data_IF_731881050468
#
_entry.id   IF_731881050468
#
_cell.length_a   1.000
_cell.length_b   1.000
_cell.length_c   1.000
_cell.angle_alpha   90.00
_cell.angle_beta   90.00
_cell.angle_gamma   90.00
#
_symmetry.space_group_name_H-M   'P 1'
#
loop_
_entity.id
_entity.type
_entity.pdbx_description
1 polymer ?
#
# COMPACT_ATOMS: atom_id res chain seq x y z
N UNK A 1 17.13 9.35 15.30
CA UNK A 1 16.97 8.56 13.90
C UNK A 1 17.06 10.30 12.81
N UNK A 2 17.65 10.37 11.99
CA UNK A 2 17.39 12.01 11.12
C UNK A 2 16.98 11.19 9.65
N UNK A 3 16.08 11.47 9.08
CA UNK A 3 15.11 11.20 8.00
C UNK A 3 15.79 12.07 7.03
N UNK A 4 16.31 11.70 6.06
CA UNK A 4 16.98 12.11 4.72
C UNK A 4 15.53 12.57 4.20
N UNK A 5 15.44 13.87 3.70
CA UNK A 5 14.16 14.08 2.44
C UNK A 5 14.78 14.94 1.06
N UNK A 6 13.79 14.61 0.45
CA UNK A 6 14.21 15.12 -1.26
C UNK A 6 12.73 15.83 -1.75
N UNK A 7 12.64 16.79 -2.10
CA UNK A 7 11.83 17.80 -2.54
C UNK A 7 11.56 17.64 -3.92
N UNK A 8 10.63 17.06 -4.28
CA UNK A 8 9.99 17.41 -5.81
C UNK A 8 9.14 17.96 -6.67
N UNK A 9 8.91 19.26 -6.20
CA UNK A 9 8.24 20.61 -6.68
C UNK A 9 8.46 21.60 -8.30
N UNK A 10 7.76 21.47 -9.25
CA UNK A 10 8.28 22.75 -10.20
C UNK A 10 7.86 24.15 -9.67
N UNK A 11 6.95 24.21 -8.89
CA UNK A 11 6.65 25.55 -7.98
C UNK A 11 7.95 25.71 -7.02
N UNK A 12 9.14 26.96 -7.39
CA UNK A 12 10.26 27.91 -6.71
C UNK A 12 9.26 28.08 -4.83
N UNK A 13 8.39 28.74 -5.23
CA UNK A 13 7.73 29.31 -3.66
C UNK A 13 7.37 27.57 -3.35
N UNK A 14 6.74 26.80 -3.47
CA UNK A 14 6.43 25.45 -2.80
C UNK A 14 7.36 24.88 -2.15
N UNK A 15 8.82 24.78 -3.15
CA UNK A 15 9.89 24.03 -2.77
C UNK A 15 10.58 25.01 -1.42
N UNK A 16 10.53 26.63 -1.81
CA UNK A 16 10.89 27.16 -0.48
C UNK A 16 10.30 26.88 0.47
N UNK A 17 9.05 26.87 0.57
CA UNK A 17 8.31 26.43 1.77
C UNK A 17 8.29 25.92 2.65
N UNK A 18 8.42 24.09 1.68
CA UNK A 18 8.94 22.94 2.54
C UNK A 18 10.51 23.08 2.69
N UNK A 19 11.80 23.79 1.76
CA UNK A 19 12.45 23.61 2.82
C UNK A 19 12.58 24.62 4.24
N UNK A 20 12.10 25.44 4.21
CA UNK A 20 11.57 26.18 5.77
C UNK A 20 11.34 25.27 6.84
N UNK A 21 10.24 24.52 6.46
CA UNK A 21 9.37 24.09 7.28
C UNK A 21 10.55 22.38 8.11
N UNK A 22 10.96 21.72 6.37
CA UNK A 22 12.06 20.87 7.07
C UNK A 22 13.34 21.61 8.04
N UNK A 23 13.42 22.82 7.92
CA UNK A 23 15.09 23.15 8.09
C UNK A 23 14.49 23.60 9.97
N UNK A 24 13.02 23.32 10.36
CA UNK A 24 12.29 23.81 11.54
C UNK A 24 12.49 22.06 12.31
N UNK A 25 12.24 21.16 11.87
CA UNK A 25 12.15 20.17 12.62
C UNK A 25 13.58 19.29 12.41
N UNK A 26 14.56 19.17 13.98
CA UNK A 26 15.79 18.21 13.69
C UNK A 26 16.03 17.07 13.46
N UNK A 27 14.50 15.61 13.01
CA UNK A 27 14.42 14.82 12.96
C UNK A 27 14.66 15.04 11.30
N UNK A 28 14.45 16.03 10.46
CA UNK A 28 14.61 16.04 9.11
C UNK A 28 15.89 16.59 8.31
N UNK A 29 16.80 16.06 7.46
CA UNK A 29 17.27 16.23 6.64
C UNK A 29 17.32 16.25 5.23
N UNK A 30 17.33 17.77 4.99
CA UNK A 30 17.05 18.11 3.76
C UNK A 30 18.50 17.83 2.73
N UNK A 31 18.25 16.81 1.68
CA UNK A 31 19.30 16.34 0.95
C UNK A 31 19.62 16.65 -0.32
N UNK A 32 18.29 16.69 -0.93
CA UNK A 32 18.06 17.54 -2.07
C UNK A 32 16.92 18.36 -2.70
N UNK A 33 16.61 19.19 -3.85
CA UNK A 33 16.02 20.03 -3.98
C UNK A 33 15.53 19.76 -5.34
N UNK A 34 15.19 19.21 -6.46
CA UNK A 34 14.62 19.27 -7.77
C UNK A 34 13.43 20.03 -8.25
N UNK A 35 13.38 20.39 -9.32
CA UNK A 35 12.11 21.36 -10.03
C UNK A 35 11.84 20.42 -11.00
N UNK A 36 12.41 19.21 -11.77
CA UNK A 36 12.29 18.44 -12.30
C UNK A 36 12.13 17.19 -12.14
N UNK A 37 11.15 16.37 -12.72
CA UNK A 37 11.10 14.69 -12.48
C UNK A 37 11.94 14.20 -12.67
N UNK A 38 12.81 14.20 -13.92
CA UNK A 38 14.07 13.75 -14.55
C UNK A 38 15.17 13.50 -13.94
N UNK A 39 15.65 14.99 -13.59
CA UNK A 39 16.70 15.46 -12.71
C UNK A 39 16.13 15.06 -11.32
N UNK A 40 15.08 14.77 -10.71
CA UNK A 40 14.87 13.99 -9.31
C UNK A 40 15.07 12.75 -9.28
N UNK A 41 15.03 11.67 -10.58
CA UNK A 41 15.61 10.37 -11.22
C UNK A 41 16.77 10.07 -10.38
N UNK A 42 17.59 10.88 -11.22
CA UNK A 42 19.00 11.19 -11.45
C UNK A 42 19.58 11.33 -10.10
N UNK A 43 19.50 12.34 -9.60
CA UNK A 43 19.76 12.56 -7.90
C UNK A 43 18.96 11.45 -7.38
N UNK A 44 18.45 10.81 -7.33
CA UNK A 44 18.04 9.38 -6.04
C UNK A 44 18.93 8.38 -6.09
N UNK A 45 19.19 8.57 -7.54
CA UNK A 45 20.34 7.51 -7.63
C UNK A 45 21.85 7.63 -7.03
N UNK A 46 22.52 8.90 -6.85
CA UNK A 46 23.30 9.45 -6.26
C UNK A 46 23.28 9.43 -4.68
N UNK A 47 22.26 10.35 -4.29
CA UNK A 47 21.89 10.52 -2.70
C UNK A 47 20.36 10.09 -2.33
N UNK A 48 20.46 8.84 -1.71
CA UNK A 48 19.18 7.84 -1.34
C UNK A 48 18.50 9.16 -0.72
N UNK A 49 17.33 9.15 -0.70
CA UNK A 49 16.37 9.71 0.44
C UNK A 49 15.61 8.68 1.34
N UNK A 50 14.86 8.48 2.36
CA UNK A 50 14.02 8.02 3.22
C UNK A 50 12.74 8.69 2.79
N UNK A 51 12.83 10.18 2.82
CA UNK A 51 10.98 10.60 1.97
C UNK A 51 11.42 11.74 1.11
N UNK A 52 10.45 11.28 0.39
CA UNK A 52 9.73 12.16 -0.77
C UNK A 52 8.74 13.53 -0.33
N UNK A 53 9.01 14.38 -0.25
CA UNK A 53 7.97 15.67 -0.76
C UNK A 53 7.54 16.07 -1.96
N UNK A 54 6.58 15.32 -2.84
CA UNK A 54 6.51 14.80 -4.52
C UNK A 54 4.89 16.05 -4.88
N UNK A 55 4.73 16.76 -5.64
CA UNK A 55 4.27 17.48 -5.99
C UNK A 55 3.53 16.25 -7.49
N UNK A 56 2.08 16.54 -7.25
CA UNK A 56 1.40 15.24 -8.15
C UNK A 56 1.79 16.22 -9.54
N UNK A 57 1.59 17.66 -9.88
CA UNK A 57 1.17 17.95 -11.28
C UNK A 57 2.65 18.66 -11.46
N UNK A 58 3.47 18.36 -11.84
CA UNK A 58 4.20 18.47 -12.51
C UNK A 58 4.36 18.36 -14.45
N UNK A 59 4.98 19.59 -14.67
CA UNK A 59 5.21 19.38 -16.46
C UNK A 59 5.89 17.96 -16.76
N UNK A 60 5.95 17.57 -18.12
CA UNK A 60 6.23 16.33 -18.94
C UNK A 60 5.48 14.94 -18.02
N UNK A 61 6.03 15.19 -16.82
CA UNK A 61 5.63 14.01 -15.91
C UNK A 61 5.15 14.52 -14.48
N UNK A 62 3.95 13.80 -14.25
CA UNK A 62 3.32 13.89 -13.24
C UNK A 62 3.94 13.20 -12.26
N UNK A 63 3.75 13.40 -11.07
CA UNK A 63 4.86 12.87 -9.60
C UNK A 63 4.35 11.41 -9.26
N UNK A 64 2.61 11.14 -9.47
CA UNK A 64 2.10 9.68 -9.91
C UNK A 64 3.07 9.15 -10.73
N UNK A 65 3.29 9.59 -11.93
CA UNK A 65 4.04 8.45 -12.85
C UNK A 65 5.81 8.56 -12.71
N UNK A 66 5.98 9.57 -12.06
CA UNK A 66 7.42 9.28 -11.10
C UNK A 66 7.35 8.05 -10.46
N UNK A 67 6.60 8.04 -9.47
CA UNK A 67 6.64 7.12 -8.42
C UNK A 67 6.17 5.91 -9.08
N UNK A 68 5.47 5.82 -10.22
CA UNK A 68 5.33 4.22 -10.86
C UNK A 68 6.63 3.87 -11.92
N UNK A 69 7.71 4.56 -11.83
CA UNK A 69 9.16 4.34 -12.22
C UNK A 69 10.42 3.83 -11.81
N UNK A 70 9.97 4.39 -10.40
CA UNK A 70 10.72 4.09 -9.29
C UNK A 70 10.62 2.28 -8.95
N UNK A 71 11.72 1.46 -8.76
CA UNK A 71 11.69 0.43 -8.60
C UNK A 71 11.57 0.30 -6.91
N UNK A 72 11.82 1.26 -6.54
CA UNK A 72 12.00 1.25 -4.81
C UNK A 72 11.80 2.72 -4.47
N UNK A 73 10.88 3.02 -4.51
CA UNK A 73 10.06 4.57 -3.93
C UNK A 73 10.41 4.87 -2.06
N UNK A 74 11.51 5.55 -1.86
CA UNK A 74 11.59 6.28 -0.80
C UNK A 74 9.91 6.16 -0.03
N UNK A 75 9.59 6.61 1.34
CA UNK A 75 8.23 7.21 1.81
C UNK A 75 8.00 8.40 0.87
N UNK A 76 6.43 8.39 0.56
CA UNK A 76 6.14 9.40 0.45
C UNK A 76 5.20 10.52 0.69
N UNK A 77 5.27 11.48 0.82
CA UNK A 77 4.25 12.61 1.39
C UNK A 77 3.94 13.45 0.11
N UNK A 78 2.54 13.37 -0.82
CA UNK A 78 2.27 13.88 -2.09
C UNK A 78 1.83 15.51 -1.65
N UNK A 79 1.89 16.01 -2.57
CA UNK A 79 1.37 17.74 -2.31
C UNK A 79 1.13 18.43 -3.40
N UNK A 80 -0.42 18.65 -3.20
CA UNK A 80 -1.14 18.68 -4.24
C UNK A 80 -2.11 20.28 -4.37
N UNK A 81 -2.74 21.12 -5.55
CA UNK A 81 -3.10 22.22 -5.38
C UNK A 81 -4.80 21.44 -5.57
N UNK A 82 -4.67 20.40 -4.98
CA UNK A 82 -6.62 20.17 -5.86
C UNK A 82 -7.17 18.98 -4.79
N UNK A 83 -7.89 19.21 -4.40
CA UNK A 83 -8.71 17.93 -3.61
C UNK A 83 -9.13 17.05 -3.85
N UNK A 84 -9.47 16.64 -5.10
CA UNK A 84 -9.67 15.30 -5.67
C UNK A 84 -8.79 14.17 -5.64
N UNK A 85 -7.42 14.36 -6.30
CA UNK A 85 -6.33 13.79 -6.66
C UNK A 85 -6.15 12.95 -5.35
N UNK A 86 -7.10 13.03 -4.41
CA UNK A 86 -6.93 12.02 -3.06
C UNK A 86 -7.42 10.79 -3.33
N UNK A 87 -8.63 10.74 -4.37
CA UNK A 87 -8.73 9.15 -5.15
C UNK A 87 -8.03 8.91 -6.08
N UNK A 88 -7.36 9.28 -6.82
CA UNK A 88 -6.55 8.51 -7.45
C UNK A 88 -4.79 7.89 -7.21
N UNK A 89 -4.43 8.77 -6.07
CA UNK A 89 -3.10 8.48 -5.37
C UNK A 89 -3.72 7.06 -3.99
N UNK A 90 -4.81 6.49 -3.64
CA UNK A 90 -5.16 5.87 -3.19
C UNK A 90 -4.27 4.45 -3.66
N UNK A 91 -4.00 4.13 -5.10
CA UNK A 91 -3.38 3.51 -5.43
C UNK A 91 -1.77 3.07 -5.21
N UNK A 92 -1.33 4.20 -4.46
CA UNK A 92 -0.08 4.25 -4.19
C UNK A 92 0.60 4.15 -2.73
N UNK A 93 1.08 3.58 -2.34
CA UNK A 93 1.77 3.56 -0.67
C UNK A 93 2.51 5.07 -0.41
N UNK A 94 0.97 5.71 -0.47
CA UNK A 94 1.80 7.37 0.16
C UNK A 94 1.69 7.67 1.95
N UNK A 95 2.60 7.94 2.52
CA UNK A 95 2.08 8.37 4.13
C UNK A 95 0.58 9.25 4.24
N UNK A 96 1.47 10.15 3.62
CA UNK A 96 0.15 11.38 3.78
C UNK A 96 -0.32 12.35 2.45
N UNK A 97 -0.87 13.33 2.62
CA UNK A 97 -1.12 14.33 1.32
C UNK A 97 -1.22 15.83 1.90
N UNK A 98 -0.49 16.49 1.71
CA UNK A 98 -0.61 18.26 1.85
C UNK A 98 -0.95 18.91 0.73
N UNK A 99 -2.59 19.96 1.13
CA UNK A 99 -2.79 19.87 0.27
C UNK A 99 -2.39 21.57 -0.06
N UNK A 100 -2.33 22.14 -0.75
CA UNK A 100 -1.71 23.82 -0.93
C UNK A 100 -2.78 24.56 -0.94
N UNK A 101 -2.60 25.68 -0.21
CA UNK A 101 -1.51 25.73 0.86
C UNK A 101 -1.19 25.46 2.00
N UNK A 102 0.16 24.71 1.95
CA UNK A 102 0.34 23.88 2.95
C UNK A 102 1.12 24.51 4.50
N UNK A 103 -0.24 24.18 5.20
CA UNK A 103 0.16 24.92 6.65
C UNK A 103 1.25 23.98 7.57
N UNK A 104 2.27 24.23 8.74
CA UNK A 104 2.95 23.93 9.04
C UNK A 104 2.93 23.13 9.68
N UNK A 105 1.46 23.06 10.53
CA UNK A 105 0.61 21.92 11.40
C UNK A 105 0.45 20.74 10.61
N UNK A 106 0.03 20.63 9.07
CA UNK A 106 -0.32 19.92 8.43
C UNK A 106 1.12 18.78 8.10
N UNK A 107 2.01 19.70 7.78
CA UNK A 107 3.42 19.22 7.50
C UNK A 107 3.96 18.86 8.57
N UNK A 108 3.86 18.94 9.95
CA UNK A 108 4.18 18.44 10.98
C UNK A 108 3.39 16.97 11.13
N UNK A 109 2.25 16.97 11.27
CA UNK A 109 1.11 16.18 11.57
C UNK A 109 1.62 14.28 10.17
N UNK A 110 2.42 15.48 9.19
CA UNK A 110 2.72 14.26 8.06
C UNK A 110 3.84 13.81 8.00
N UNK A 111 5.01 14.55 8.72
CA UNK A 111 6.04 13.77 8.93
C UNK A 111 6.13 13.14 10.23
N UNK A 112 5.15 13.23 11.57
CA UNK A 112 4.88 12.30 12.36
C UNK A 112 4.59 10.70 11.73
N UNK A 113 3.82 11.16 11.20
CA UNK A 113 2.79 9.83 10.26
C UNK A 113 4.81 8.98 9.79
N UNK A 114 5.34 9.42 9.14
CA UNK A 114 6.78 9.32 8.56
C UNK A 114 7.64 8.35 9.54
N UNK A 115 7.49 9.10 10.64
CA UNK A 115 8.38 8.63 11.49
C UNK A 115 7.71 7.30 12.47
N UNK A 116 6.55 7.29 12.61
CA UNK A 116 5.70 5.63 12.80
C UNK A 116 6.01 5.22 12.36
N UNK A 117 6.22 5.30 10.92
CA UNK A 117 5.82 4.32 9.70
C UNK A 117 7.77 3.58 9.73
N UNK A 118 8.76 4.33 10.34
CA UNK A 118 10.36 4.13 10.09
C UNK A 118 10.65 3.60 11.59
N UNK A 119 10.01 3.49 13.10
CA UNK A 119 10.33 3.46 13.92
C UNK A 119 9.00 2.05 14.19
N UNK A 120 8.01 1.66 13.37
CA UNK A 120 7.52 0.55 13.37
C UNK A 120 8.58 -0.08 12.60
N UNK A 121 9.46 -1.35 13.36
CA UNK A 121 9.72 -2.03 12.36
C UNK A 121 9.15 -2.63 10.78
N UNK A 122 9.27 -2.25 9.87
CA UNK A 122 7.97 -2.85 8.47
C UNK A 122 7.65 -3.95 8.50
N UNK A 123 6.42 -3.74 9.03
CA UNK A 123 5.36 -5.11 8.43
C UNK A 123 5.18 -5.10 7.33
N UNK A 124 5.63 -4.02 6.64
CA UNK A 124 5.45 -4.38 5.19
C UNK A 124 7.37 -4.28 4.14
N UNK A 125 8.16 -4.15 4.79
CA UNK A 125 9.59 -3.98 3.95
C UNK A 125 10.80 -5.38 4.39
N UNK A 126 11.02 -5.96 5.74
CA UNK A 126 11.30 -7.00 6.34
C UNK A 126 10.89 -8.24 6.77
N UNK A 127 10.86 -9.07 6.18
CA UNK A 127 10.02 -10.69 5.68
C UNK A 127 10.08 -11.47 7.03
N UNK A 128 9.67 -11.04 8.21
CA UNK A 128 8.52 -11.23 8.81
C UNK A 128 7.44 -11.56 7.91
N UNK A 129 7.76 -13.09 7.08
CA UNK A 129 6.23 -13.32 6.63
C UNK A 129 5.30 -13.40 7.61
N UNK A 130 4.01 -12.99 7.52
CA UNK A 130 2.87 -12.53 8.81
C UNK A 130 2.93 -14.15 8.59
N UNK A 131 2.51 -14.94 7.90
CA UNK A 131 2.80 -16.31 7.76
C UNK A 131 3.24 -16.78 9.01
N UNK A 132 4.44 -16.49 9.51
CA UNK A 132 5.49 -17.01 10.40
C UNK A 132 4.19 -16.85 11.92
N UNK A 133 4.16 -14.65 11.98
CA UNK A 133 2.86 -14.93 13.20
C UNK A 133 1.95 -15.67 13.14
N UNK A 134 1.21 -16.10 12.51
CA UNK A 134 -0.32 -16.55 12.00
C UNK A 134 -1.36 -15.84 12.62
N UNK A 135 -0.84 -14.68 12.45
CA UNK A 135 -2.34 -13.70 12.22
C UNK A 135 -1.27 -12.23 12.14
N UNK A 136 -2.64 -11.59 11.14
CA UNK A 136 -2.54 -10.09 10.81
C UNK A 136 -3.48 -9.00 11.50
N UNK A 137 -2.27 -7.80 11.46
CA UNK A 137 -3.16 -6.75 11.89
C UNK A 137 -4.14 -5.79 10.61
N UNK A 138 -5.29 -5.77 10.63
CA UNK A 138 -6.27 -5.20 9.99
C UNK A 138 -6.92 -3.80 10.51
N UNK A 139 -6.63 -2.68 9.73
CA UNK A 139 -7.14 -1.65 9.81
C UNK A 139 -9.37 -1.33 9.81
N UNK A 140 -9.81 -1.61 10.88
CA UNK A 140 -11.16 -1.03 11.08
C UNK A 140 -11.51 0.07 10.94
N UNK A 141 -11.60 0.88 10.31
CA UNK A 141 -11.92 2.83 10.59
C UNK A 141 -10.26 3.18 11.17
N UNK A 142 -11.28 3.30 12.47
CA UNK A 142 -9.91 4.26 13.20
C UNK A 142 -9.36 2.90 14.54
N UNK A 143 -9.47 1.64 14.44
CA UNK A 143 -9.30 0.96 15.43
C UNK A 143 -8.20 -0.30 14.10
N UNK A 144 -7.62 -0.85 15.17
CA UNK A 144 -6.62 -2.09 14.47
C UNK A 144 -7.32 -3.49 14.75
N UNK A 145 -7.69 -4.45 13.92
CA UNK A 145 -8.42 -5.35 14.80
C UNK A 145 -7.23 -6.81 14.28
N UNK A 146 -6.57 -7.79 15.35
CA UNK A 146 -6.23 -8.87 15.13
C UNK A 146 -7.01 -10.01 14.66
N UNK A 147 -6.50 -10.42 13.67
CA UNK A 147 -7.31 -11.88 12.28
C UNK A 147 -6.65 -12.72 12.39
N UNK A 148 -6.77 -14.13 13.15
CA UNK A 148 -5.95 -15.55 13.15
C UNK A 148 -6.08 -15.64 11.41
N UNK A 149 -4.74 -15.87 11.19
CA UNK A 149 -4.77 -16.50 9.47
C UNK A 149 -5.61 -17.67 9.24
N UNK A 150 -5.49 -18.39 10.16
CA UNK A 150 -6.11 -19.63 9.97
C UNK A 150 -7.30 -19.60 10.51
N UNK A 151 -8.24 -18.28 10.73
CA UNK A 151 -9.80 -18.26 11.23
C UNK A 151 -9.95 -17.51 9.73
N UNK A 152 -9.67 -16.98 8.52
CA UNK A 152 -10.17 -16.42 7.41
C UNK A 152 -10.51 -17.74 6.52
N UNK A 153 -11.44 -17.66 6.09
CA UNK A 153 -12.70 -18.36 5.38
C UNK A 153 -12.35 -17.90 3.84
N UNK A 154 -12.53 -16.31 3.87
CA UNK A 154 -12.30 -15.80 1.81
C UNK A 154 -12.32 -14.39 2.32
N UNK A 155 -11.85 -13.54 1.62
CA UNK A 155 -11.80 -12.35 1.52
C UNK A 155 -12.29 -11.78 0.03
N UNK A 156 -13.26 -10.51 0.32
CA UNK A 156 -14.21 -9.78 -0.53
C UNK A 156 -13.64 -8.69 -1.17
N UNK A 157 -13.24 -8.50 -2.03
CA UNK A 157 -12.83 -6.77 -2.71
C UNK A 157 -14.16 -6.49 -3.20
N UNK A 158 -14.60 -5.07 -2.60
CA UNK A 158 -15.27 -4.02 -3.19
C UNK A 158 -14.93 -2.90 -3.65
N UNK A 159 -14.59 -2.46 -4.73
CA UNK A 159 -14.44 -1.16 -5.12
C UNK A 159 -12.91 -1.27 -4.08
N UNK A 160 -12.55 -0.08 -3.11
CA UNK A 160 -11.69 0.31 -2.32
C UNK A 160 -11.45 -0.24 -1.19
N UNK A 161 -12.70 -1.47 -0.79
CA UNK A 161 -13.02 -1.47 0.63
C UNK A 161 -12.58 -3.31 0.20
N UNK A 162 -11.81 -3.61 0.73
CA UNK A 162 -12.09 -5.62 0.91
C UNK A 162 -12.63 -5.86 2.85
N UNK A 163 -13.85 -6.95 2.58
CA UNK A 163 -14.18 -7.58 3.83
C UNK A 163 -13.35 -8.95 3.96
N UNK A 164 -12.90 -9.58 5.11
CA UNK A 164 -12.48 -10.43 5.56
C UNK A 164 -13.62 -11.17 6.35
N UNK A 165 -13.30 -12.22 5.95
CA UNK A 165 -14.64 -13.06 6.50
C UNK A 165 -13.84 -14.52 7.55
N UNK A 166 -13.55 -14.02 8.64
CA UNK A 166 -12.72 -14.82 9.41
C UNK A 166 -13.91 -15.77 10.51
N UNK A 167 -14.01 -16.13 10.41
CA UNK A 167 -14.73 -17.31 11.87
C UNK A 167 -16.38 -17.04 11.69
N UNK A 168 -17.12 -16.33 12.65
CA UNK A 168 -17.91 -15.50 12.42
C UNK A 168 -17.78 -14.11 12.55
N UNK A 169 -16.85 -13.65 12.40
CA UNK A 169 -16.39 -12.38 12.26
C UNK A 169 -16.62 -10.95 10.61
N UNK A 170 -16.87 -10.51 10.35
CA UNK A 170 -16.78 -10.07 8.99
C UNK A 170 -15.87 -8.59 9.22
N UNK A 171 -14.55 -8.21 9.00
CA UNK A 171 -13.92 -7.00 9.23
C UNK A 171 -14.20 -6.59 8.26
N UNK A 172 -14.68 -5.06 7.87
CA UNK A 172 -13.89 -4.12 6.73
C UNK A 172 -13.32 -3.47 6.96
N UNK A 173 -12.32 -3.38 5.87
CA UNK A 173 -10.46 -2.49 5.41
C UNK A 173 -11.12 -1.80 4.47
N UNK A 174 -10.65 -0.50 4.90
CA UNK A 174 -10.22 -0.08 3.26
C UNK A 174 -8.71 -0.28 2.73
N UNK A 175 -9.31 -0.91 2.04
CA UNK A 175 -7.60 -1.45 1.07
C UNK A 175 -7.67 -2.25 -0.15
N UNK A 176 -6.86 -2.42 -0.83
CA UNK A 176 -7.22 -3.04 -2.40
C UNK A 176 -6.77 -4.65 -1.82
N UNK A 177 -7.71 -5.17 -2.75
CA UNK A 177 -7.49 -6.70 -2.57
C UNK A 177 -6.52 -7.63 -3.12
N UNK A 178 -5.42 -6.46 -3.88
CA UNK A 178 -3.89 -6.85 -4.77
C UNK A 178 -3.00 -6.70 -3.72
N UNK A 179 -3.21 -5.39 -2.66
CA UNK A 179 -2.18 -4.97 -1.56
C UNK A 179 -2.27 -6.24 -0.64
N UNK A 180 -3.69 -6.55 -0.68
CA UNK A 180 -3.80 -7.41 0.82
C UNK A 180 -3.24 -9.14 -0.29
N UNK A 181 -3.32 -9.06 -1.29
CA UNK A 181 -3.10 -10.25 -1.67
C UNK A 181 -1.20 -10.54 -1.39
N UNK A 182 -0.53 -9.69 -1.66
CA UNK A 182 1.24 -9.48 -1.17
C UNK A 182 1.42 -9.67 -0.47
N UNK A 183 0.30 -9.41 0.85
CA UNK A 183 0.86 -9.48 2.19
C UNK A 183 -0.09 -10.76 3.13
N UNK A 184 -0.43 -11.48 2.18
CA UNK A 184 -0.92 -12.61 2.64
C UNK A 184 0.09 -14.30 2.05
N UNK A 185 0.41 -14.71 3.31
CA UNK A 185 0.98 -15.72 3.00
C UNK A 185 0.50 -17.04 1.67
N UNK A 186 1.50 -17.25 0.39
CA UNK A 186 0.87 -17.71 -0.49
C UNK A 186 0.46 -19.41 -0.06
N UNK A 187 1.23 -20.07 0.94
CA UNK A 187 1.01 -21.21 0.69
C UNK A 187 -0.44 -21.58 1.28
N UNK A 188 -1.02 -20.69 2.38
CA UNK A 188 -2.35 -20.41 3.06
C UNK A 188 -3.71 -19.96 1.80
N UNK A 189 -3.13 -18.91 1.14
CA UNK A 189 -4.07 -18.15 0.71
C UNK A 189 -3.79 -18.30 -1.12
N UNK A 190 -5.14 -18.05 -1.91
CA UNK A 190 -5.31 -18.04 -3.28
C UNK A 190 -5.90 -17.02 -3.61
N UNK A 191 -5.65 -16.72 -4.81
CA UNK A 191 -6.71 -15.90 -5.78
C UNK A 191 -7.23 -16.19 -6.29
N UNK A 192 -8.35 -16.28 -6.58
CA UNK A 192 -9.50 -17.19 -7.48
C UNK A 192 -10.45 -16.05 -8.72
N UNK A 193 -10.87 -14.89 -8.03
CA UNK A 193 -11.71 -13.89 -9.09
C UNK A 193 -10.68 -12.43 -8.71
N UNK A 194 -11.18 -11.33 -9.42
CA UNK A 194 -10.68 -10.02 -9.61
C UNK A 194 -11.17 -9.60 -7.73
N UNK A 195 -12.44 -10.19 -7.51
CA UNK A 195 -13.03 -9.71 -6.08
C UNK A 195 -12.47 -10.97 -5.48
N UNK A 196 -12.22 -11.61 -5.24
CA UNK A 196 -12.07 -13.31 -4.00
C UNK A 196 -10.68 -13.82 -4.06
N UNK A 197 -10.40 -13.65 -2.61
CA UNK A 197 -9.05 -14.69 -2.61
C UNK A 197 -9.81 -15.18 -1.45
N UNK A 198 -9.11 -16.99 -1.28
CA UNK A 198 -9.65 -17.74 -0.49
C UNK A 198 -8.54 -18.43 -0.12
N UNK A 199 -8.88 -18.94 1.40
CA UNK A 199 -7.65 -20.01 2.41
C UNK A 199 -8.04 -21.38 1.56
N UNK A 200 -7.25 -21.48 1.40
CA UNK A 200 -7.20 -22.36 0.46
C UNK A 200 -7.49 -24.00 1.60
N UNK A 201 -7.50 -23.72 2.80
CA UNK A 201 -7.20 -24.78 4.01
C UNK A 201 -9.29 -25.04 4.36
N UNK A 202 -10.01 -23.20 3.61
CA UNK A 202 -11.40 -23.35 3.60
C UNK A 202 -11.99 -23.76 2.68
N UNK A 203 -11.27 -24.48 1.51
CA UNK A 203 -11.81 -24.86 0.10
C UNK A 203 -12.50 -26.31 0.86
N UNK A 204 -13.97 -26.11 0.15
CA UNK A 204 -14.79 -27.40 0.74
C UNK A 204 -14.89 -28.28 -0.35
N UNK A 205 -15.20 -27.56 -1.51
CA UNK A 205 -15.29 -28.25 -2.73
C UNK A 205 -14.88 -27.59 -4.59
N UNK A 206 -14.84 -27.93 -5.26
CA UNK A 206 -14.50 -27.11 -7.08
C UNK A 206 -15.26 -27.52 -7.81
N UNK A 207 -16.39 -27.25 -8.52
CA UNK A 207 -17.60 -27.91 -9.27
C UNK A 207 -17.29 -26.67 -10.83
N UNK A 208 -16.97 -27.21 -11.91
CA UNK A 208 -16.63 -26.43 -12.97
C UNK A 208 -15.63 -24.69 -12.49
N UNK A 209 -16.37 -23.82 -12.50
CA UNK A 209 -15.95 -22.48 -12.68
C UNK A 209 -16.17 -21.91 -11.21
N UNK A 210 -16.31 -22.57 -10.25
CA UNK A 210 -16.72 -21.92 -8.89
C UNK A 210 -15.90 -23.05 -7.57
N UNK A 211 -15.76 -22.36 -7.01
CA UNK A 211 -15.53 -22.66 -5.53
C UNK A 211 -16.02 -22.43 -4.30
N UNK A 212 -16.31 -23.72 -3.66
CA UNK A 212 -17.33 -23.20 -2.75
C UNK A 212 -16.59 -23.35 -1.08
N UNK A 213 -16.62 -22.35 -0.36
CA UNK A 213 -15.71 -22.04 1.10
C UNK A 213 -17.05 -22.04 2.30
N UNK A 214 -17.16 -23.61 2.62
CA UNK A 214 -18.03 -23.83 3.73
C UNK A 214 -19.59 -23.58 2.79
N UNK A 215 -20.48 -22.95 2.84
CA UNK A 215 -22.39 -22.84 2.24
C UNK A 215 -21.72 -21.21 1.07
N UNK A 216 -20.81 -20.81 1.31
CA UNK A 216 -20.50 -19.94 -0.02
C UNK A 216 -20.02 -20.62 -1.03
N UNK A 217 -20.45 -19.94 -2.16
CA UNK A 217 -20.27 -20.30 -3.68
C UNK A 217 -19.06 -19.23 -4.29
N UNK A 218 -18.34 -19.29 -4.53
CA UNK A 218 -17.27 -18.08 -5.07
C UNK A 218 -17.01 -18.27 -6.72
N UNK A 219 -17.28 -18.23 -7.98
CA UNK A 219 -17.10 -17.74 -8.90
C UNK A 219 -15.35 -17.60 -9.27
N UNK A 220 -14.76 -18.31 -9.99
CA UNK A 220 -13.60 -18.49 -10.40
C UNK A 220 -13.12 -17.71 -11.83
N UNK A 221 -12.30 -16.31 -11.77
CA UNK A 221 -12.03 -15.35 -13.21
C UNK A 221 -11.55 -16.09 -13.94
N UNK A 222 -11.53 -16.02 -14.95
CA UNK A 222 -10.94 -17.03 -16.34
C UNK A 222 -9.00 -16.76 -16.16
N UNK A 223 -8.75 -15.42 -15.78
CA UNK A 223 -7.17 -15.00 -15.60
C UNK A 223 -6.61 -15.97 -14.22
N UNK A 224 -7.95 -16.32 -13.56
CA UNK A 224 -7.09 -17.04 -12.23
C UNK A 224 -7.48 -18.90 -12.66
N UNK A 225 -8.39 -18.96 -13.18
CA UNK A 225 -8.43 -20.87 -13.79
C UNK A 225 -7.00 -21.44 -13.80
N UNK A 226 -6.55 -21.52 -14.21
CA UNK A 226 -5.37 -22.48 -14.87
C UNK A 226 -4.10 -22.36 -13.68
N UNK A 227 -4.29 -21.05 -12.70
CA UNK A 227 -3.35 -21.27 -11.59
C UNK A 227 -3.82 -21.56 -10.34
N UNK A 228 -4.72 -21.65 -10.27
CA UNK A 228 -6.33 -22.40 -9.26
C UNK A 228 -6.58 -23.97 -9.97
N UNK A 229 -6.43 -23.90 -10.95
CA UNK A 229 -6.88 -25.51 -11.43
C UNK A 229 -4.94 -26.38 -10.84
N UNK A 230 -4.02 -25.70 -11.21
CA UNK A 230 -3.12 -26.37 -11.00
C UNK A 230 -2.51 -26.31 -9.34
N UNK A 231 -3.16 -25.96 -8.94
CA UNK A 231 -3.03 -25.68 -7.52
C UNK A 231 -3.78 -27.35 -6.77
N UNK A 232 -5.07 -27.24 -7.76
CA UNK A 232 -5.86 -28.75 -7.30
C UNK A 232 -5.40 -30.01 -7.68
N UNK A 233 -4.63 -30.03 -9.18
CA UNK A 233 -3.71 -31.22 -9.47
C UNK A 233 -2.96 -31.91 -8.78
N UNK A 234 -2.31 -30.67 -8.29
CA UNK A 234 -0.90 -30.90 -7.28
C UNK A 234 -1.69 -31.60 -6.20
N UNK A 235 -2.42 -31.35 -6.07
CA UNK A 235 -3.53 -32.19 -4.21
C UNK A 235 -4.20 -33.37 -5.21
N UNK A 236 -4.52 -33.22 -6.10
CA UNK A 236 -5.63 -34.43 -6.85
C UNK A 236 -4.73 -36.15 -5.93
N UNK A 237 -5.58 -36.93 -5.26
CA UNK A 237 -4.77 -38.10 -5.54
C UNK A 237 -5.16 -39.54 -6.72
N UNK A 238 -4.17 -39.28 -7.06
CA UNK A 238 -4.58 -41.05 -8.46
C UNK A 238 -5.03 -42.01 -7.31
#
# INVERSE_FOLDING_TARGET
MTIRCHIIDDEPMACDLLKLYAGKLPELTLTAVSSDPLEAMETLKTQPADLLFLDIQMPEMTGLALLGVLANPPLVILTTAFSDFALESYDLDVVDYLKKPITFERFVKAVGKVEQRLLLPDAAGSGANPGAAGYIFVKEGTRFVKVMLDEIAYIEGLKNYVTIHAGQQKIVSLQRLKVLEEQLPGDKFIRVHNSYIVAKAAISSVKENEVWVGAVKIPIGETYFKAFMSFIEALHLR
#
